data_IF_019032745725
#
_entry.id   IF_019032745725
#
_cell.length_a   1.000
_cell.length_b   1.000
_cell.length_c   1.000
_cell.angle_alpha   90.00
_cell.angle_beta   90.00
_cell.angle_gamma   90.00
#
_symmetry.space_group_name_H-M   'P 1'
#
loop_
_entity.id
_entity.type
_entity.pdbx_description
1 polymer ?
#
# COMPACT_ATOMS: atom_id res chain seq x y z
N UNK A 1 8.41 6.63 -20.50
CA UNK A 1 9.65 7.29 -18.74
C UNK A 1 8.40 7.59 -17.85
N UNK A 2 8.29 6.99 -16.81
CA UNK A 2 7.56 7.87 -15.71
C UNK A 2 8.47 8.07 -14.80
N UNK A 3 8.93 9.15 -14.41
CA UNK A 3 9.47 10.07 -13.65
C UNK A 3 8.63 10.31 -12.17
N UNK A 4 8.05 9.55 -11.56
CA UNK A 4 7.56 9.46 -9.83
C UNK A 4 8.31 9.63 -8.76
N UNK A 5 8.87 11.41 -9.13
CA UNK A 5 10.16 11.96 -8.37
C UNK A 5 9.09 11.67 -6.94
N UNK A 6 9.47 10.93 -5.99
CA UNK A 6 9.02 10.34 -4.61
C UNK A 6 9.86 11.89 -3.90
N UNK A 7 8.93 12.65 -3.06
CA UNK A 7 9.81 13.85 -2.62
C UNK A 7 9.74 13.19 -1.10
N UNK A 8 10.47 12.95 -0.43
CA UNK A 8 10.71 12.27 0.81
C UNK A 8 10.38 12.96 1.98
N UNK A 9 9.60 13.45 1.97
CA UNK A 9 8.67 14.54 3.72
C UNK A 9 8.50 13.88 4.68
N UNK A 10 9.51 13.85 5.30
CA UNK A 10 9.22 13.24 6.70
C UNK A 10 8.93 14.50 8.02
N UNK A 11 8.03 14.68 7.90
CA UNK A 11 7.41 15.89 9.44
C UNK A 11 5.86 15.35 9.80
N UNK A 12 6.03 14.44 11.15
CA UNK A 12 5.63 14.76 12.03
C UNK A 12 3.97 14.34 12.34
N UNK A 13 3.48 13.28 12.20
CA UNK A 13 2.46 12.65 13.22
C UNK A 13 2.22 11.16 13.66
N UNK A 14 2.95 10.43 14.10
CA UNK A 14 2.86 9.03 13.88
C UNK A 14 1.87 8.18 14.12
N UNK A 15 0.63 8.40 14.15
CA UNK A 15 -0.78 7.43 14.44
C UNK A 15 -1.42 7.72 13.31
N UNK A 16 -1.54 9.46 12.53
CA UNK A 16 -2.21 9.23 11.15
C UNK A 16 -1.67 9.39 10.26
N UNK A 17 -0.50 9.31 10.47
CA UNK A 17 0.83 8.81 8.97
C UNK A 17 0.37 7.49 8.97
N UNK A 18 0.22 6.60 9.82
CA UNK A 18 0.49 4.96 9.58
C UNK A 18 -1.40 4.38 9.14
N UNK A 19 -1.82 5.22 9.11
CA UNK A 19 -3.50 4.83 8.89
C UNK A 19 -3.20 5.57 6.87
N UNK A 20 -2.88 6.94 6.81
CA UNK A 20 -2.78 7.52 5.62
C UNK A 20 -2.03 6.22 4.82
N UNK A 21 -0.68 6.32 5.52
CA UNK A 21 0.28 5.11 5.01
C UNK A 21 -0.23 4.05 4.16
N UNK A 22 -0.95 3.03 5.25
CA UNK A 22 -1.79 1.85 5.09
C UNK A 22 -2.67 2.30 3.58
N UNK A 23 -3.59 3.06 3.81
CA UNK A 23 -4.38 3.61 2.69
C UNK A 23 -3.53 3.83 1.66
N UNK A 24 -2.91 4.61 1.24
CA UNK A 24 -1.63 4.07 0.45
C UNK A 24 -1.26 3.46 -0.53
N UNK A 25 -0.68 2.43 0.82
CA UNK A 25 -0.21 1.14 0.14
C UNK A 25 -1.09 -0.44 -0.61
N UNK A 26 -2.44 -0.01 0.19
CA UNK A 26 -4.10 -0.64 -0.27
C UNK A 26 -4.13 -0.03 -1.69
N UNK A 27 -4.24 1.04 -1.80
CA UNK A 27 -4.21 1.25 -3.24
C UNK A 27 -3.11 1.35 -4.29
N UNK A 28 -2.15 1.44 -4.06
CA UNK A 28 -0.80 0.87 -4.84
C UNK A 28 -0.67 -1.12 -4.89
N UNK A 29 -1.19 -1.56 -3.82
CA UNK A 29 -1.60 -3.16 -4.53
C UNK A 29 -2.93 -3.30 -5.22
N UNK A 30 -3.73 -2.49 -5.22
CA UNK A 30 -4.87 -3.02 -6.16
C UNK A 30 -4.27 -2.40 -7.58
N UNK A 31 -3.75 -1.38 -7.55
CA UNK A 31 -3.29 -1.12 -9.22
C UNK A 31 -2.35 -2.26 -9.41
N UNK A 32 -1.20 -2.51 -8.82
CA UNK A 32 -0.13 -3.52 -8.85
C UNK A 32 -1.34 -5.12 -9.88
N UNK A 33 -2.47 -5.28 -8.68
CA UNK A 33 -3.13 -6.77 -8.78
C UNK A 33 -3.80 -6.48 -10.37
N UNK A 34 -4.04 -5.31 -10.71
CA UNK A 34 -5.14 -4.81 -11.94
C UNK A 34 -4.16 -4.68 -13.29
N UNK A 35 -2.70 -4.07 -12.83
CA UNK A 35 -1.76 -4.23 -13.72
C UNK A 35 -1.28 -5.50 -14.34
N UNK A 36 -1.31 -6.65 -12.84
CA UNK A 36 -1.01 -7.56 -13.31
C UNK A 36 -2.59 -8.67 -14.08
N UNK A 37 -3.28 -8.44 -14.69
CA UNK A 37 -4.60 -8.76 -15.08
C UNK A 37 -5.58 -9.70 -14.03
N UNK A 38 -5.41 -9.14 -12.65
CA UNK A 38 -5.92 -9.77 -11.40
C UNK A 38 -7.27 -9.47 -11.50
N UNK A 39 -8.29 -10.34 -11.11
CA UNK A 39 -9.39 -9.83 -11.06
C UNK A 39 -9.67 -9.33 -9.17
N UNK A 40 -9.67 -8.49 -8.82
CA UNK A 40 -9.68 -7.89 -7.24
C UNK A 40 -10.35 -8.31 -6.54
N UNK A 41 -11.91 -8.51 -7.42
CA UNK A 41 -12.99 -9.16 -6.82
C UNK A 41 -12.97 -10.45 -6.29
N UNK A 42 -11.93 -11.32 -6.92
CA UNK A 42 -11.58 -13.05 -6.61
C UNK A 42 -12.03 -13.08 -4.95
N UNK A 43 -12.07 -13.34 -4.68
CA UNK A 43 -12.35 -14.32 -2.77
C UNK A 43 -11.13 -14.12 -2.09
N UNK A 44 -10.64 -14.53 -3.16
CA UNK A 44 -9.18 -14.92 -2.20
C UNK A 44 -8.01 -13.37 -2.07
N UNK A 45 -8.52 -12.26 -3.65
CA UNK A 45 -7.23 -11.40 -3.56
C UNK A 45 -8.24 -10.42 -3.18
N UNK A 46 -9.71 -10.20 -2.43
CA UNK A 46 -10.20 -8.91 -1.97
C UNK A 46 -9.64 -8.36 -0.80
N UNK A 47 -8.97 -9.54 -0.04
CA UNK A 47 -7.98 -8.88 1.31
C UNK A 47 -6.72 -8.76 1.30
N UNK A 48 -6.01 -8.94 -0.04
CA UNK A 48 -4.68 -8.77 -0.14
C UNK A 48 -4.34 -7.47 -0.25
N UNK A 49 -5.14 -6.15 -0.26
CA UNK A 49 -4.27 -5.17 0.13
C UNK A 49 -4.25 -4.73 1.44
N UNK A 50 -4.75 -5.12 2.09
CA UNK A 50 -4.87 -4.98 3.52
C UNK A 50 -3.82 -5.90 4.06
N UNK A 51 -3.70 -7.36 3.72
CA UNK A 51 -2.70 -8.07 4.28
C UNK A 51 -1.09 -7.49 4.15
N UNK A 52 -1.06 -7.26 3.26
CA UNK A 52 -0.09 -6.75 2.55
C UNK A 52 0.50 -5.71 2.94
N UNK A 53 -0.37 -4.13 3.16
CA UNK A 53 0.02 -3.28 4.33
C UNK A 53 0.04 -3.30 5.30
N UNK A 54 -0.57 -4.66 5.84
CA UNK A 54 -0.18 -4.67 6.80
C UNK A 54 0.98 -5.62 7.03
N UNK A 55 1.35 -6.58 6.22
CA UNK A 55 2.86 -7.49 6.84
C UNK A 55 4.03 -6.21 6.37
N UNK A 56 3.94 -4.85 5.41
CA UNK A 56 4.76 -3.77 5.18
C UNK A 56 4.93 -3.69 6.11
N UNK A 57 4.28 -2.99 7.39
CA UNK A 57 3.98 -2.10 8.93
C UNK A 57 5.22 -2.72 9.48
N UNK A 58 4.14 -4.04 9.50
CA UNK A 58 4.54 -5.00 10.70
C UNK A 58 6.52 -5.41 10.76
N UNK A 59 6.74 -6.01 9.28
CA UNK A 59 7.92 -6.59 8.94
C UNK A 59 8.95 -5.25 8.86
N UNK A 60 8.69 -4.23 8.47
CA UNK A 60 9.84 -2.86 8.75
C UNK A 60 9.70 -2.02 10.11
N UNK A 61 9.02 -2.59 11.28
CA UNK A 61 9.03 -1.87 12.64
C UNK A 61 10.32 -2.57 13.12
N UNK A 62 11.28 -1.43 13.30
CA UNK A 62 12.53 -1.95 14.06
C UNK A 62 12.41 -1.26 15.52
#
# INVERSE_FOLDING_TARGET
>A
HFNGELENGVSMCSEVEDEANTAAIEDAVKILLLGLGEDINREGLKKTPIRVAKALREGTRV
#
